data_IF_753520519982
#
_entry.id   IF_753520519982
#
_cell.length_a   1.000
_cell.length_b   1.000
_cell.length_c   1.000
_cell.angle_alpha   90.00
_cell.angle_beta   90.00
_cell.angle_gamma   90.00
#
_symmetry.space_group_name_H-M   'P 1'
#
loop_
_entity.id
_entity.type
_entity.pdbx_description
1 polymer ?
#
# COMPACT_ATOMS: atom_id res chain seq x y z
N UNK A 1 -23.50 -21.61 17.81
CA UNK A 1 -22.18 -20.88 17.65
C UNK A 1 -22.28 -19.23 18.91
N UNK A 2 -21.11 -19.11 19.49
CA UNK A 2 -20.84 -17.89 20.13
C UNK A 2 -20.09 -16.98 19.35
N UNK A 3 -20.52 -15.88 19.58
CA UNK A 3 -19.82 -14.86 18.25
C UNK A 3 -17.71 -14.89 18.27
N UNK A 4 -17.28 -15.29 19.14
CA UNK A 4 -15.89 -15.31 19.39
C UNK A 4 -16.02 -16.77 18.30
N UNK A 5 -16.05 -17.51 18.20
CA UNK A 5 -16.04 -18.99 17.96
C UNK A 5 -16.50 -18.62 16.43
N UNK A 6 -17.46 -18.15 15.62
CA UNK A 6 -17.80 -17.28 14.21
C UNK A 6 -17.01 -16.23 14.09
N UNK A 7 -15.92 -15.57 14.38
CA UNK A 7 -14.89 -14.83 13.79
C UNK A 7 -13.46 -16.14 14.00
N UNK A 8 -13.39 -16.61 15.02
CA UNK A 8 -12.09 -17.91 14.84
C UNK A 8 -12.13 -18.63 13.67
N UNK A 9 -13.09 -19.21 13.32
CA UNK A 9 -13.19 -20.11 12.46
C UNK A 9 -13.22 -19.23 10.75
N UNK A 10 -13.85 -17.95 10.93
CA UNK A 10 -13.63 -17.09 10.07
C UNK A 10 -12.18 -16.66 9.73
N UNK A 11 -11.64 -16.44 10.44
CA UNK A 11 -10.14 -16.54 10.80
C UNK A 11 -9.22 -17.31 9.74
N UNK A 12 -9.61 -18.66 10.91
CA UNK A 12 -8.92 -19.91 10.21
C UNK A 12 -8.95 -20.32 8.90
N UNK A 13 -10.59 -19.87 8.67
CA UNK A 13 -10.56 -20.46 6.81
C UNK A 13 -9.90 -19.50 5.98
N UNK A 14 -9.71 -18.09 6.42
CA UNK A 14 -9.14 -17.35 5.55
C UNK A 14 -7.57 -16.89 5.45
N UNK A 15 -7.42 -17.13 6.67
CA UNK A 15 -5.33 -16.86 6.86
C UNK A 15 -4.69 -17.95 6.77
N UNK A 16 -5.90 -19.83 6.92
CA UNK A 16 -4.90 -20.56 6.50
C UNK A 16 -4.40 -21.33 5.18
N UNK A 17 -3.41 -22.15 4.78
CA UNK A 17 -2.87 -22.52 4.20
C UNK A 17 -3.66 -22.62 3.00
N UNK A 18 -4.66 -21.58 1.89
CA UNK A 18 -4.88 -21.58 1.26
C UNK A 18 -4.76 -20.35 0.32
N UNK A 19 -3.53 -19.56 0.70
CA UNK A 19 -2.63 -18.69 0.25
C UNK A 19 -1.52 -19.46 -1.25
N UNK A 20 -1.66 -20.89 -0.50
CA UNK A 20 -0.57 -21.35 -0.84
C UNK A 20 -1.12 -22.27 -2.22
N UNK A 21 -2.40 -22.74 -2.29
CA UNK A 21 -3.34 -23.06 -3.28
C UNK A 21 -4.35 -22.44 -4.38
N UNK A 22 -4.57 -20.99 -3.67
CA UNK A 22 -5.38 -20.52 -4.80
C UNK A 22 -4.80 -18.76 -5.13
N UNK A 23 -3.70 -18.98 -4.62
CA UNK A 23 -2.63 -17.17 -4.87
C UNK A 23 -3.35 -16.45 -4.25
N UNK A 24 -2.54 -14.90 -4.41
CA UNK A 24 -3.06 -13.88 -4.25
C UNK A 24 -4.39 -13.45 -4.17
N UNK A 25 -5.29 -13.58 -3.10
CA UNK A 25 -6.84 -13.15 -3.31
C UNK A 25 -7.02 -12.19 -4.03
N UNK A 26 -6.44 -10.83 -3.93
CA UNK A 26 -6.52 -9.78 -4.81
C UNK A 26 -6.80 -10.02 -6.11
N UNK A 27 -5.67 -11.31 -6.82
CA UNK A 27 -5.82 -11.60 -7.93
C UNK A 27 -6.47 -12.06 -8.61
N UNK A 28 -7.18 -12.75 -7.46
CA UNK A 28 -8.65 -13.70 -7.58
C UNK A 28 -10.08 -12.78 -7.60
N UNK A 29 -9.57 -12.23 -6.91
CA UNK A 29 -10.78 -11.05 -7.10
C UNK A 29 -11.08 -10.17 -8.15
N UNK A 30 -9.86 -9.72 -8.15
CA UNK A 30 -9.46 -8.87 -9.68
C UNK A 30 -10.31 -9.91 -10.96
N UNK A 31 -9.88 -10.75 -10.67
CA UNK A 31 -10.28 -12.10 -11.98
C UNK A 31 -11.66 -12.39 -12.55
N UNK A 32 -12.15 -12.30 -11.28
CA UNK A 32 -13.39 -12.34 -10.71
C UNK A 32 -14.42 -11.20 -10.98
N UNK A 33 -13.98 -9.77 -10.83
CA UNK A 33 -14.41 -8.59 -11.39
C UNK A 33 -14.60 -8.70 -12.88
N UNK A 34 -13.34 -8.91 -13.26
CA UNK A 34 -12.95 -9.11 -15.03
C UNK A 34 -13.62 -10.04 -15.94
N UNK A 35 -14.44 -10.82 -15.03
CA UNK A 35 -15.59 -11.87 -15.82
C UNK A 35 -16.50 -11.38 -15.59
N UNK A 36 -17.05 -10.64 -14.61
CA UNK A 36 -18.47 -9.88 -14.53
C UNK A 36 -18.62 -8.91 -15.45
N UNK A 37 -17.21 -8.10 -15.48
CA UNK A 37 -17.71 -6.84 -16.51
C UNK A 37 -18.20 -7.11 -17.79
N UNK A 38 -18.24 -7.98 -19.09
CA UNK A 38 -18.82 -7.90 -20.17
C UNK A 38 -20.45 -8.55 -19.95
N UNK A 39 -20.85 -9.06 -18.71
CA UNK A 39 -21.91 -9.31 -18.15
C UNK A 39 -22.96 -8.26 -17.82
N UNK A 40 -22.28 -7.09 -17.02
CA UNK A 40 -22.61 -6.13 -16.39
C UNK A 40 -22.50 -5.25 -17.41
N UNK A 41 -21.47 -4.74 -17.90
CA UNK A 41 -21.64 -3.78 -19.04
C UNK A 41 -20.81 -2.62 -18.21
N UNK A 42 -20.14 -2.63 -16.76
CA UNK A 42 -19.10 -1.78 -16.23
C UNK A 42 -18.32 -3.16 -15.23
N UNK A 43 -16.87 -2.02 -15.27
CA UNK A 43 -15.80 -2.50 -14.36
C UNK A 43 -16.12 -2.71 -12.98
N UNK A 44 -16.06 -4.12 -12.62
CA UNK A 44 -16.27 -4.53 -11.39
C UNK A 44 -14.76 -4.56 -10.40
N UNK A 45 -14.47 -3.94 -9.33
CA UNK A 45 -13.18 -3.82 -8.64
C UNK A 45 -13.16 -5.27 -7.91
N UNK A 46 -12.20 -5.61 -7.30
CA UNK A 46 -11.69 -6.72 -6.29
C UNK A 46 -12.65 -6.64 -5.39
N UNK A 47 -13.19 -5.18 -4.49
CA UNK A 47 -13.61 -5.02 -3.10
C UNK A 47 -14.85 -5.26 -3.62
N UNK A 48 -15.64 -4.66 -4.74
CA UNK A 48 -16.96 -4.75 -4.84
C UNK A 48 -17.00 -6.43 -5.19
N UNK A 49 -16.25 -7.15 -5.91
CA UNK A 49 -16.56 -8.60 -5.65
C UNK A 49 -16.62 -9.10 -4.44
N UNK A 50 -15.98 -8.53 -3.14
CA UNK A 50 -16.01 -9.04 -1.84
C UNK A 50 -17.48 -8.78 -0.89
N UNK A 51 -17.99 -7.87 -1.40
CA UNK A 51 -19.21 -7.14 -1.17
C UNK A 51 -20.30 -7.94 -2.16
N UNK A 52 -20.01 -8.26 -3.12
CA UNK A 52 -20.95 -9.36 -3.95
C UNK A 52 -20.94 -10.67 -3.46
N UNK A 53 -20.22 -11.37 -2.87
CA UNK A 53 -20.09 -12.73 -2.07
C UNK A 53 -20.90 -12.30 -0.72
N UNK A 54 -20.28 -11.59 -0.06
CA UNK A 54 -21.08 -11.43 1.07
C UNK A 54 -22.57 -11.10 1.09
N UNK A 55 -22.93 -10.37 -0.04
CA UNK A 55 -24.98 -10.44 -0.35
C UNK A 55 -25.07 -11.43 -0.68
N UNK A 56 -24.62 -12.57 -1.40
CA UNK A 56 -24.88 -14.14 -1.53
C UNK A 56 -25.07 -14.84 -0.19
N UNK A 57 -24.51 -14.63 1.09
CA UNK A 57 -24.58 -14.93 2.01
C UNK A 57 -25.67 -14.62 3.14
N UNK A 58 -25.98 -13.01 2.94
CA UNK A 58 -26.97 -12.44 3.33
C UNK A 58 -28.02 -12.85 2.70
N UNK A 59 -28.11 -12.97 1.46
CA UNK A 59 -29.44 -13.59 0.62
C UNK A 59 -29.97 -14.61 1.46
N UNK A 60 -28.92 -15.95 1.46
CA UNK A 60 -29.31 -17.23 2.23
C UNK A 60 -30.10 -17.13 3.83
N UNK A 61 -29.32 -16.23 4.86
CA UNK A 61 -29.43 -16.07 5.90
C UNK A 61 -31.32 -15.33 5.74
N UNK A 62 -31.40 -14.51 5.10
CA UNK A 62 -32.65 -13.92 4.96
C UNK A 62 -34.09 -15.59 4.58
N UNK A 63 -33.44 -15.99 4.67
CA UNK A 63 -34.57 -17.78 4.08
C UNK A 63 -34.46 -18.43 5.31
N UNK A 64 -32.82 -18.76 5.79
CA UNK A 64 -32.27 -19.50 6.28
C UNK A 64 -31.00 -18.76 7.76
N UNK A 65 -31.71 -18.26 8.81
CA UNK A 65 -31.49 -17.25 9.80
C UNK A 65 -30.20 -18.30 10.66
N UNK A 66 -30.65 -19.53 10.89
CA UNK A 66 -29.83 -20.39 11.78
C UNK A 66 -28.92 -20.91 10.85
N UNK A 67 -28.50 -20.81 9.62
CA UNK A 67 -27.31 -21.04 8.83
C UNK A 67 -26.21 -20.62 9.45
N UNK A 68 -25.83 -21.16 10.26
CA UNK A 68 -23.92 -20.76 10.80
C UNK A 68 -23.14 -20.64 9.80
N UNK A 69 -23.13 -21.48 8.43
CA UNK A 69 -22.08 -21.15 7.46
C UNK A 69 -22.25 -19.72 7.43
N UNK A 70 -23.03 -19.42 6.73
CA UNK A 70 -22.99 -18.16 5.84
C UNK A 70 -22.64 -17.05 6.83
N UNK A 71 -23.20 -17.30 8.44
CA UNK A 71 -21.99 -15.87 9.22
C UNK A 71 -20.90 -16.11 9.19
N UNK A 72 -19.87 -17.12 9.11
CA UNK A 72 -18.91 -17.53 9.32
C UNK A 72 -18.39 -17.31 7.94
N UNK A 73 -19.00 -17.37 6.74
CA UNK A 73 -18.48 -17.15 5.35
C UNK A 73 -18.79 -15.55 5.11
N UNK A 74 -19.38 -14.97 5.80
CA UNK A 74 -20.00 -13.47 5.71
C UNK A 74 -19.30 -12.26 6.52
N UNK A 75 -18.64 -13.13 7.48
CA UNK A 75 -17.27 -12.65 8.10
C UNK A 75 -15.84 -12.95 7.43
N UNK A 76 -15.93 -13.82 6.58
CA UNK A 76 -14.55 -14.12 5.96
C UNK A 76 -14.44 -12.60 5.09
N UNK A 77 -15.72 -12.96 3.90
CA UNK A 77 -15.61 -12.12 3.07
C UNK A 77 -15.29 -10.55 3.32
N UNK A 78 -15.91 -9.88 4.31
CA UNK A 78 -15.63 -8.88 4.43
C UNK A 78 -14.49 -8.93 5.09
N UNK A 79 -13.46 -9.74 6.27
CA UNK A 79 -12.39 -9.58 6.74
C UNK A 79 -11.92 -9.30 5.53
N UNK A 80 -11.50 -10.13 4.18
CA UNK A 80 -11.00 -10.77 3.05
C UNK A 80 -10.88 -8.63 2.07
N UNK A 81 -12.84 -8.26 2.07
CA UNK A 81 -12.73 -6.90 1.47
C UNK A 81 -11.73 -6.41 1.89
N UNK A 82 -11.92 -5.82 3.07
CA UNK A 82 -10.91 -5.08 4.31
C UNK A 82 -9.83 -4.90 3.68
N UNK A 83 -9.04 -6.06 3.53
CA UNK A 83 -7.74 -6.36 3.39
C UNK A 83 -7.51 -5.63 2.06
N UNK A 84 -8.37 -6.19 1.12
CA UNK A 84 -8.14 -5.94 -0.29
C UNK A 84 -8.38 -4.25 -0.18
N UNK A 85 -9.27 -3.45 0.55
CA UNK A 85 -9.08 -1.97 0.65
C UNK A 85 -8.65 -1.30 1.44
N UNK A 86 -7.68 -1.78 2.78
CA UNK A 86 -6.86 -1.62 2.54
C UNK A 86 -5.30 -2.14 2.74
N UNK A 87 -4.96 -2.34 1.74
CA UNK A 87 -3.39 -3.26 1.33
C UNK A 87 -3.37 -2.45 0.30
N UNK A 88 -1.94 -1.50 0.68
CA UNK A 88 -1.06 -0.82 -0.38
C UNK A 88 -1.45 -1.25 -1.96
N UNK A 89 -1.89 -0.55 -2.44
CA UNK A 89 -2.38 -0.65 -4.49
C UNK A 89 -0.73 -0.86 -4.92
N UNK A 90 -0.28 -2.37 -5.01
CA UNK A 90 0.73 -2.57 -5.73
C UNK A 90 0.70 -2.01 -7.18
N UNK A 91 1.36 -0.63 -7.87
CA UNK A 91 1.50 -0.42 -9.00
C UNK A 91 2.21 -0.73 -10.12
N UNK A 92 1.84 -1.86 -10.83
CA UNK A 92 2.74 -2.57 -12.01
C UNK A 92 2.98 -1.54 -12.91
N UNK A 93 4.44 -0.99 -13.30
CA UNK A 93 4.61 -0.19 -14.36
C UNK A 93 4.02 -0.41 -15.63
N UNK A 94 3.95 -1.78 -16.11
CA UNK A 94 4.23 -2.68 -17.08
C UNK A 94 3.07 -1.97 -18.45
N UNK A 95 2.08 -1.37 -18.18
CA UNK A 95 1.39 -0.77 -19.57
C UNK A 95 0.89 0.44 -19.65
N UNK A 96 1.87 1.46 -20.24
CA UNK A 96 1.23 2.56 -20.04
C UNK A 96 0.89 2.30 -22.15
N UNK A 97 -0.58 2.90 -21.99
CA UNK A 97 -1.10 2.94 -23.32
C UNK A 97 -0.85 4.85 -23.51
N UNK A 98 -0.20 4.80 -25.21
CA UNK A 98 0.53 5.84 -25.80
C UNK A 98 -0.28 6.35 -26.72
N UNK A 99 -1.76 5.94 -26.59
CA UNK A 99 -2.83 6.44 -27.57
C UNK A 99 -3.69 7.61 -27.33
N UNK A 100 -3.62 7.56 -25.99
CA UNK A 100 -4.27 9.40 -25.97
C UNK A 100 -3.50 10.12 -25.37
N UNK A 101 -3.14 11.24 -25.85
CA UNK A 101 -2.48 12.29 -25.47
C UNK A 101 -2.28 13.30 -24.29
N UNK A 102 -3.22 12.56 -23.36
CA UNK A 102 -2.88 13.20 -21.97
C UNK A 102 -2.77 12.08 -21.25
N UNK A 103 -0.90 12.80 -20.56
CA UNK A 103 -0.27 12.30 -19.92
C UNK A 103 -1.32 12.56 -18.61
N UNK A 104 -2.03 11.77 -17.45
CA UNK A 104 -2.40 12.38 -16.43
C UNK A 104 -1.20 11.43 -15.23
N UNK A 105 -0.54 12.47 -14.98
CA UNK A 105 0.79 12.07 -14.11
C UNK A 105 0.10 11.91 -12.63
N UNK A 106 -0.79 11.58 -12.53
CA UNK A 106 -1.00 11.18 -11.11
C UNK A 106 0.06 10.99 -10.71
N UNK A 107 0.63 11.84 -9.61
CA UNK A 107 1.63 11.99 -8.85
C UNK A 107 0.82 12.25 -7.69
N UNK A 108 0.26 10.91 -7.42
CA UNK A 108 -0.19 10.42 -5.85
C UNK A 108 0.95 9.95 -5.14
N UNK A 109 2.00 10.86 -4.30
CA UNK A 109 2.84 10.59 -3.06
C UNK A 109 1.76 9.91 -2.08
N UNK A 110 1.99 8.58 -1.49
CA UNK A 110 1.64 8.26 -0.54
C UNK A 110 1.62 9.08 0.88
N UNK A 111 0.59 9.65 1.40
CA UNK A 111 0.34 10.14 2.76
C UNK A 111 0.25 9.24 3.74
N UNK A 112 1.32 8.12 3.67
CA UNK A 112 1.92 7.72 5.15
C UNK A 112 3.11 8.68 5.81
N UNK A 113 3.06 8.54 6.62
CA UNK A 113 3.98 8.88 7.53
C UNK A 113 5.33 8.77 7.21
N UNK A 114 6.03 9.26 6.14
CA UNK A 114 7.30 9.03 6.19
C UNK A 114 8.52 9.11 7.00
N UNK A 115 8.85 7.63 7.69
CA UNK A 115 9.97 7.46 8.93
C UNK A 115 11.26 8.44 8.17
N UNK A 116 12.20 9.36 9.18
CA UNK A 116 12.99 9.62 8.44
C UNK A 116 14.20 8.53 8.22
N UNK A 117 14.55 8.44 7.54
CA UNK A 117 15.85 7.50 6.89
C UNK A 117 17.37 7.71 7.08
N UNK A 118 17.84 7.03 7.91
CA UNK A 118 19.18 7.62 8.91
C UNK A 118 20.04 6.66 7.96
N UNK A 119 21.52 7.15 7.59
CA UNK A 119 22.42 7.12 7.40
C UNK A 119 23.87 7.10 7.67
N UNK A 120 24.71 5.85 7.51
CA UNK A 120 26.09 6.08 8.25
C UNK A 120 27.18 6.99 7.56
N UNK A 121 27.28 7.35 6.46
CA UNK A 121 28.35 8.09 5.63
C UNK A 121 27.59 8.80 5.03
N UNK A 122 27.96 10.25 4.42
CA UNK A 122 27.31 10.95 3.52
C UNK A 122 27.09 10.42 2.12
N UNK A 123 27.99 9.97 1.72
CA UNK A 123 28.52 8.44 0.54
C UNK A 123 27.01 7.90 0.09
N UNK A 124 26.00 7.85 1.19
CA UNK A 124 25.27 6.56 1.14
C UNK A 124 23.77 7.75 0.85
N UNK A 125 23.72 9.13 1.26
CA UNK A 125 22.86 9.89 1.58
C UNK A 125 22.09 10.14 -0.30
N UNK A 126 21.29 10.13 -1.12
CA UNK A 126 21.07 10.02 -1.99
C UNK A 126 20.89 11.52 -2.37
N UNK A 127 21.26 12.33 -3.32
CA UNK A 127 21.69 13.56 -3.90
C UNK A 127 20.20 14.21 -3.69
N UNK A 128 18.70 13.74 -3.84
CA UNK A 128 17.76 14.58 -3.80
C UNK A 128 17.23 14.85 -2.16
N UNK A 129 18.30 14.07 -1.57
CA UNK A 129 17.65 14.88 0.14
C UNK A 129 18.39 15.37 0.45
N UNK A 130 17.74 16.34 1.78
CA UNK A 130 18.45 16.96 3.02
C UNK A 130 18.65 16.17 4.30
N UNK A 131 19.37 16.87 4.72
CA UNK A 131 19.93 15.91 6.06
C UNK A 131 20.64 16.80 6.64
N UNK A 132 20.00 16.01 8.08
CA UNK A 132 20.64 16.52 9.13
C UNK A 132 21.88 15.53 9.60
N UNK A 133 22.87 16.15 10.33
CA UNK A 133 24.09 15.10 11.05
C UNK A 133 23.51 14.86 12.30
N UNK A 134 24.92 14.62 13.46
CA UNK A 134 24.69 14.48 15.08
C UNK A 134 24.96 16.04 14.94
N UNK A 135 25.51 16.82 14.57
CA UNK A 135 26.00 18.11 15.31
C UNK A 135 24.79 19.11 14.87
N UNK A 136 23.97 19.01 14.00
CA UNK A 136 22.68 19.53 13.72
C UNK A 136 22.89 20.56 13.08
N UNK A 137 23.66 20.19 11.76
CA UNK A 137 24.02 21.23 10.07
C UNK A 137 23.27 20.35 9.58
N UNK A 138 22.98 21.11 8.42
CA UNK A 138 21.94 20.90 7.42
C UNK A 138 22.73 20.32 6.07
N UNK A 139 22.68 19.68 5.57
CA UNK A 139 23.31 19.22 4.25
C UNK A 139 21.90 19.13 3.19
N UNK A 140 22.66 19.61 2.07
CA UNK A 140 21.85 19.87 0.67
C UNK A 140 22.89 19.88 -0.12
N UNK A 141 22.57 18.78 -1.37
CA UNK A 141 23.28 18.61 -2.18
C UNK A 141 22.94 19.54 -3.71
N UNK A 142 23.81 20.49 -3.93
CA UNK A 142 23.50 21.72 -5.19
C UNK A 142 24.70 21.70 -6.32
N UNK A 143 24.89 21.46 -7.53
CA UNK A 143 25.35 21.88 -8.41
C UNK A 143 26.58 20.77 -8.06
N UNK A 144 26.61 19.82 -7.92
CA UNK A 144 27.56 18.26 -8.15
C UNK A 144 28.03 18.55 -6.51
N UNK A 145 27.98 19.06 -5.48
CA UNK A 145 28.84 19.30 -4.59
C UNK A 145 27.60 18.98 -3.09
N UNK A 146 28.46 19.35 -1.84
CA UNK A 146 27.31 19.10 -0.68
C UNK A 146 27.14 20.27 0.10
N UNK A 147 26.27 21.02 0.31
CA UNK A 147 26.65 22.36 0.69
C UNK A 147 25.78 21.69 2.07
N UNK A 148 26.62 22.90 3.73
CA UNK A 148 25.86 23.20 4.76
C UNK A 148 25.83 24.27 4.94
N UNK A 149 24.27 24.50 5.77
CA UNK A 149 24.38 25.64 6.06
C UNK A 149 22.77 26.15 6.67
N UNK A 150 23.03 26.78 8.09
CA UNK A 150 21.55 27.23 8.81
C UNK A 150 21.01 28.30 7.86
N UNK A 151 21.01 28.74 6.12
CA UNK A 151 20.46 29.38 5.46
C UNK A 151 20.88 29.15 3.85
N UNK A 152 20.29 29.67 2.69
CA UNK A 152 20.60 29.29 1.55
C UNK A 152 21.85 29.96 0.99
N UNK A 153 22.70 30.10 2.08
CA UNK A 153 23.95 30.16 1.09
C UNK A 153 25.08 30.03 1.65
N UNK A 154 24.92 28.28 2.10
CA UNK A 154 25.82 27.19 2.71
C UNK A 154 26.76 27.04 2.27
N UNK A 155 28.49 27.46 3.06
CA UNK A 155 29.62 26.93 2.21
C UNK A 155 29.67 25.72 1.60
N UNK A 156 30.18 25.56 0.42
CA UNK A 156 30.38 24.41 -0.66
C UNK A 156 31.42 23.67 0.21
N UNK A 157 31.73 22.42 1.05
CA UNK A 157 32.82 21.72 1.32
C UNK A 157 32.93 20.55 0.20
N UNK A 158 34.50 20.37 -0.13
CA UNK A 158 35.13 19.60 -0.93
C UNK A 158 35.30 18.52 0.01
N UNK A 159 35.45 18.25 1.39
CA UNK A 159 35.96 17.42 2.26
C UNK A 159 35.06 16.76 3.01
N UNK A 160 34.91 15.52 2.37
CA UNK A 160 33.65 14.78 3.75
C UNK A 160 34.31 13.96 4.58
N UNK A 161 34.91 14.47 5.40
CA UNK A 161 35.30 14.26 6.69
C UNK A 161 34.39 13.04 7.93
N UNK A 162 33.23 13.88 7.88
CA UNK A 162 32.18 13.21 8.50
C UNK A 162 31.21 12.30 8.49
N UNK A 163 31.71 11.38 9.51
CA UNK A 163 31.02 9.93 9.65
C UNK A 163 29.58 10.46 11.04
N UNK A 164 28.66 9.91 10.27
CA UNK A 164 27.21 9.88 10.40
C UNK A 164 26.94 9.69 11.79
N UNK A 165 25.74 9.77 12.42
CA UNK A 165 24.27 9.44 11.58
C UNK A 165 23.86 10.96 10.98
N UNK A 166 23.68 10.54 9.54
CA UNK A 166 22.97 11.33 8.74
C UNK A 166 20.88 11.58 8.81
N UNK A 167 20.25 12.16 9.36
CA UNK A 167 19.07 12.03 9.34
C UNK A 167 18.00 12.79 8.26
N UNK A 168 17.05 11.98 7.50
CA UNK A 168 16.77 13.07 6.64
C UNK A 168 15.81 13.97 6.95
N UNK A 169 15.62 14.81 6.78
CA UNK A 169 14.92 16.02 6.97
C UNK A 169 13.22 15.76 6.11
N UNK A 170 12.71 15.54 6.27
CA UNK A 170 11.32 15.50 5.61
C UNK A 170 10.74 16.91 5.33
N UNK A 171 10.68 17.59 4.18
CA UNK A 171 9.61 18.91 4.03
C UNK A 171 7.97 18.84 4.35
N UNK A 172 7.59 19.55 5.54
CA UNK A 172 6.70 19.28 6.23
C UNK A 172 5.19 19.71 4.72
#
# INVERSE_FOLDING_TARGET
MKKDEILTTAASLICGDREEAYGNMRDNFTRIGKLWEPILGTTVTPEQVALCMNQVKVARLLTSPDHVDSWVDGAGYLALGGEIATEPKKFDFTSVNFDTGNIKFALLYDAGERKPRVWGSMLEVPTDVKVIDADGDTWTYVDGHWRWGSTLAGECLTEYDESGPFTEIIPE
#
